data_IF_725280707603
#
_entry.id   IF_725280707603
#
_cell.length_a   1.000
_cell.length_b   1.000
_cell.length_c   1.000
_cell.angle_alpha   90.00
_cell.angle_beta   90.00
_cell.angle_gamma   90.00
#
_symmetry.space_group_name_H-M   'P 1'
#
loop_
_entity.id
_entity.type
_entity.pdbx_description
1 polymer ?
#
# COMPACT_ATOMS: atom_id res chain seq x y z
N UNK A 1 17.89 -5.98 -5.86
CA UNK A 1 17.87 -6.95 -5.00
C UNK A 1 18.56 -6.92 -3.84
N UNK A 2 18.49 -5.18 -3.20
CA UNK A 2 19.26 -5.06 -2.19
C UNK A 2 19.47 -5.76 -0.33
N UNK A 3 18.60 -6.46 -0.68
CA UNK A 3 18.57 -7.48 0.89
C UNK A 3 19.48 -8.62 0.02
N UNK A 4 19.92 -9.05 -0.89
CA UNK A 4 20.81 -9.99 -1.40
C UNK A 4 22.23 -8.91 -1.04
N UNK A 5 22.98 -7.18 -1.33
CA UNK A 5 23.87 -7.13 -0.60
C UNK A 5 24.31 -7.11 0.12
N UNK A 6 25.08 -8.17 0.52
CA UNK A 6 25.76 -8.63 1.74
C UNK A 6 26.22 -7.16 2.44
N UNK A 7 26.79 -5.92 2.07
CA UNK A 7 26.96 -5.10 3.31
C UNK A 7 26.06 -4.17 3.30
N UNK A 8 24.49 -4.46 2.68
CA UNK A 8 23.59 -3.34 3.24
C UNK A 8 22.24 -4.59 3.52
N UNK A 9 22.10 -5.76 3.17
CA UNK A 9 21.10 -6.50 4.15
C UNK A 9 21.02 -6.19 5.39
N UNK A 10 21.72 -6.22 6.41
CA UNK A 10 21.59 -6.54 7.43
C UNK A 10 20.97 -4.93 8.17
N UNK A 11 21.58 -3.66 7.54
CA UNK A 11 20.78 -2.55 7.49
C UNK A 11 19.42 -2.16 6.96
N UNK A 12 19.23 -2.93 5.56
CA UNK A 12 17.64 -3.14 5.03
C UNK A 12 17.12 -3.68 5.98
N UNK A 13 17.11 -4.76 6.13
CA UNK A 13 16.56 -5.57 7.27
C UNK A 13 16.28 -4.96 8.88
N UNK A 14 16.98 -4.36 9.54
CA UNK A 14 16.94 -3.68 10.90
C UNK A 14 16.27 -2.28 10.46
N UNK A 15 16.18 -1.97 9.26
CA UNK A 15 14.91 -0.51 8.62
C UNK A 15 13.09 -1.43 8.93
N UNK A 16 13.17 -2.58 9.01
CA UNK A 16 11.96 -3.35 8.90
C UNK A 16 10.94 -2.44 8.12
N UNK A 17 11.10 -2.43 6.82
CA UNK A 17 10.19 -1.69 5.94
C UNK A 17 8.53 -2.52 5.88
N UNK A 18 8.80 -4.16 5.74
CA UNK A 18 7.48 -4.91 5.52
C UNK A 18 7.00 -4.63 7.07
N UNK A 19 7.49 -4.07 8.33
CA UNK A 19 6.39 -4.16 9.89
C UNK A 19 6.01 -2.88 9.54
N UNK A 20 6.59 -1.51 9.09
CA UNK A 20 5.97 -0.53 9.16
C UNK A 20 5.29 -0.61 7.90
N UNK A 21 4.76 -0.78 7.31
CA UNK A 21 3.43 -1.12 5.75
C UNK A 21 2.79 -1.94 7.02
N UNK A 22 2.99 -3.04 7.75
CA UNK A 22 2.01 -3.94 8.25
C UNK A 22 1.30 -3.05 8.87
N UNK A 23 2.32 -2.38 10.26
CA UNK A 23 1.18 -1.10 10.96
C UNK A 23 1.10 -0.18 10.64
N UNK A 24 0.87 0.28 9.43
CA UNK A 24 0.41 1.27 8.88
C UNK A 24 -1.37 0.67 8.54
N UNK A 25 -1.13 -0.82 7.85
CA UNK A 25 -2.25 -1.55 7.19
C UNK A 25 -3.31 -1.82 8.51
N UNK A 26 -2.99 -2.04 9.47
CA UNK A 26 -3.80 -2.13 10.92
C UNK A 26 -3.94 -1.42 11.31
N UNK A 27 -3.29 -0.30 11.71
CA UNK A 27 -3.78 1.34 12.08
C UNK A 27 -5.07 2.00 11.49
N UNK A 28 -4.42 1.53 9.51
CA UNK A 28 -5.48 1.91 9.06
C UNK A 28 -7.04 1.45 9.32
N UNK A 29 -7.20 0.38 9.08
CA UNK A 29 -8.19 -0.18 9.46
C UNK A 29 -8.82 -0.36 10.78
N UNK A 30 -8.10 -0.20 11.62
CA UNK A 30 -8.62 0.62 13.17
C UNK A 30 -9.57 1.53 13.19
N UNK A 31 -8.79 2.71 12.51
CA UNK A 31 -9.07 3.56 12.42
C UNK A 31 -10.46 4.39 11.30
N UNK A 32 -10.88 2.98 10.50
CA UNK A 32 -11.78 2.73 9.09
C UNK A 32 -11.12 3.86 8.13
N UNK A 33 -10.04 3.76 7.91
CA UNK A 33 -9.34 4.01 6.74
C UNK A 33 -8.58 3.36 5.58
N UNK A 34 -8.38 3.11 4.87
CA UNK A 34 -8.14 2.48 3.68
C UNK A 34 -6.59 2.73 3.43
N UNK A 35 -5.67 1.48 3.64
CA UNK A 35 -4.46 1.53 2.99
C UNK A 35 -4.43 0.83 2.06
N UNK A 36 -4.29 2.14 0.83
CA UNK A 36 -3.70 1.36 -0.55
C UNK A 36 -2.06 1.24 -1.03
N UNK A 37 -1.73 0.30 -1.41
CA UNK A 37 0.11 0.02 -1.99
C UNK A 37 0.02 0.49 -3.62
N UNK A 38 0.47 1.25 -4.40
CA UNK A 38 0.75 1.43 -5.37
C UNK A 38 1.87 0.36 -5.95
N UNK A 39 1.67 -0.08 -7.15
CA UNK A 39 3.02 -0.75 -7.48
C UNK A 39 4.54 -0.26 -7.48
N UNK A 40 5.40 -0.71 -6.94
CA UNK A 40 6.48 -0.45 -6.59
C UNK A 40 7.16 0.39 -7.30
N UNK A 41 6.97 -0.67 -9.62
CA UNK A 41 7.47 -0.01 -10.29
C UNK A 41 6.74 1.27 -11.17
N UNK A 42 5.65 1.58 -10.25
CA UNK A 42 4.89 2.83 -11.26
C UNK A 42 6.25 4.40 -11.04
N UNK A 43 6.02 4.68 -12.12
CA UNK A 43 6.71 5.93 -12.51
C UNK A 43 6.15 7.50 -12.03
N UNK A 44 6.32 7.14 -10.41
CA UNK A 44 6.10 8.36 -9.71
C UNK A 44 6.82 9.85 -10.34
N UNK A 45 8.60 9.14 -10.35
CA UNK A 45 9.23 10.37 -10.40
C UNK A 45 9.32 10.89 -11.44
N UNK A 46 8.94 10.47 -12.70
CA UNK A 46 9.31 10.34 -14.09
C UNK A 46 7.96 11.40 -14.89
N UNK A 47 6.62 11.21 -14.31
CA UNK A 47 5.39 11.27 -14.57
C UNK A 47 4.84 12.82 -14.56
N UNK A 48 4.83 13.66 -14.96
CA UNK A 48 3.74 14.87 -14.97
C UNK A 48 3.11 14.87 -14.36
N UNK A 49 2.72 15.79 -12.83
CA UNK A 49 1.18 15.53 -12.78
C UNK A 49 0.50 16.18 -13.08
N UNK A 50 0.65 17.25 -14.16
CA UNK A 50 -0.39 17.99 -14.57
C UNK A 50 -0.80 17.10 -15.98
N UNK A 51 0.43 17.17 -16.91
CA UNK A 51 -0.12 16.24 -17.75
C UNK A 51 0.15 14.85 -18.78
N UNK A 52 0.41 14.50 -17.32
CA UNK A 52 0.59 12.80 -17.55
C UNK A 52 1.55 12.37 -18.32
N UNK A 53 2.27 13.36 -19.00
CA UNK A 53 3.93 13.10 -20.01
C UNK A 53 5.03 12.39 -19.02
N UNK A 54 5.09 11.52 -19.41
CA UNK A 54 6.41 10.58 -18.87
C UNK A 54 7.62 10.88 -19.36
N UNK A 55 8.87 11.30 -18.89
CA UNK A 55 10.21 11.82 -19.37
C UNK A 55 10.47 10.30 -19.21
N UNK A 56 11.90 9.91 -20.15
CA UNK A 56 12.54 8.75 -20.15
C UNK A 56 13.80 8.38 -19.60
N UNK A 57 14.40 9.66 -19.19
CA UNK A 57 15.41 9.54 -17.64
C UNK A 57 15.03 10.89 -16.82
N UNK A 58 15.44 10.58 -15.50
CA UNK A 58 15.19 11.87 -14.70
C UNK A 58 17.40 10.98 -13.87
N UNK A 59 18.30 12.23 -13.87
CA UNK A 59 19.33 11.54 -12.87
C UNK A 59 18.70 11.78 -11.71
N UNK A 60 19.24 10.87 -10.43
CA UNK A 60 18.96 10.76 -9.21
C UNK A 60 18.87 12.20 -8.20
N UNK A 61 20.14 13.41 -9.02
CA UNK A 61 20.80 14.37 -8.08
C UNK A 61 19.53 15.94 -8.67
N UNK A 62 18.80 15.21 -9.34
CA UNK A 62 17.78 16.41 -10.17
C UNK A 62 16.95 16.29 -9.31
N UNK A 63 16.91 17.93 -8.57
CA UNK A 63 15.81 17.95 -7.62
C UNK A 63 14.74 18.62 -8.24
N UNK A 64 14.45 19.74 -9.27
CA UNK A 64 13.51 19.97 -10.06
C UNK A 64 13.98 19.88 -11.30
N UNK A 65 12.24 20.30 -11.76
CA UNK A 65 12.32 19.41 -13.52
C UNK A 65 11.64 20.36 -13.73
N UNK A 66 11.22 20.31 -15.27
CA UNK A 66 10.40 21.14 -16.06
C UNK A 66 9.94 20.09 -17.01
N UNK A 67 8.46 19.97 -17.33
CA UNK A 67 8.19 19.27 -18.22
C UNK A 67 8.34 20.15 -19.42
N UNK A 68 8.71 19.34 -20.56
CA UNK A 68 8.88 19.52 -21.90
C UNK A 68 7.36 19.84 -22.42
N UNK A 69 6.23 19.21 -22.11
CA UNK A 69 4.97 19.11 -23.02
C UNK A 69 4.00 20.36 -22.21
N UNK A 70 4.43 20.21 -21.08
CA UNK A 70 3.04 21.32 -20.57
C UNK A 70 4.11 22.89 -20.18
N UNK A 71 5.64 22.78 -19.76
CA UNK A 71 6.00 23.76 -19.17
C UNK A 71 6.07 23.85 -17.76
N UNK A 72 5.33 22.84 -17.11
CA UNK A 72 5.16 23.29 -15.83
C UNK A 72 6.58 22.78 -15.06
N UNK A 73 6.97 23.95 -13.56
CA UNK A 73 8.21 23.08 -12.99
C UNK A 73 7.95 22.19 -12.00
N UNK A 74 8.35 21.42 -11.49
CA UNK A 74 8.04 20.58 -10.83
C UNK A 74 9.40 20.52 -9.94
N UNK A 75 8.86 20.14 -8.40
CA UNK A 75 9.80 19.12 -7.34
C UNK A 75 9.64 17.93 -7.72
N UNK A 76 10.85 17.17 -7.46
CA UNK A 76 10.68 15.91 -8.12
C UNK A 76 10.20 15.19 -7.03
N UNK A 77 10.12 15.23 -5.27
CA UNK A 77 9.42 14.57 -4.18
C UNK A 77 8.16 15.02 -3.92
N UNK A 78 7.60 16.38 -4.48
CA UNK A 78 5.79 16.26 -4.30
C UNK A 78 5.47 16.16 -5.91
N UNK A 79 6.09 15.98 -6.47
CA UNK A 79 5.26 15.67 -7.76
C UNK A 79 5.31 14.15 -7.77
N UNK A 80 6.13 13.27 -7.59
CA UNK A 80 6.24 11.88 -6.94
C UNK A 80 4.81 11.67 -5.88
N UNK A 81 5.05 12.27 -5.05
CA UNK A 81 3.71 12.28 -3.91
C UNK A 81 2.63 12.37 -4.90
N UNK A 82 2.73 13.04 -5.29
CA UNK A 82 0.91 13.63 -5.91
C UNK A 82 0.49 12.26 -6.62
N UNK A 83 1.51 11.64 -7.70
CA UNK A 83 1.51 10.69 -8.68
C UNK A 83 0.50 9.61 -7.98
N UNK A 84 1.42 9.25 -7.04
CA UNK A 84 1.36 8.21 -5.83
C UNK A 84 -0.05 8.23 -5.33
N UNK A 85 -0.53 9.47 -4.77
CA UNK A 85 -1.95 9.98 -4.35
C UNK A 85 -3.19 9.29 -5.66
N UNK A 86 -2.88 9.98 -6.45
CA UNK A 86 -3.72 10.04 -7.41
C UNK A 86 -3.75 8.76 -8.25
N UNK A 87 -2.40 8.16 -7.86
CA UNK A 87 -2.80 6.67 -8.57
C UNK A 87 -3.38 5.38 -7.66
N UNK A 88 -3.36 5.90 -6.39
CA UNK A 88 -3.73 5.04 -5.56
C UNK A 88 -5.18 5.41 -5.53
N UNK A 89 -5.73 6.62 -5.38
CA UNK A 89 -7.26 7.03 -5.87
C UNK A 89 -7.62 6.42 -7.15
N UNK A 90 -6.63 6.44 -8.29
CA UNK A 90 -7.31 5.16 -9.33
C UNK A 90 -7.48 3.85 -8.83
N UNK A 91 -6.85 3.07 -8.26
CA UNK A 91 -7.39 1.84 -8.00
C UNK A 91 -7.95 1.42 -7.37
N UNK A 92 -8.40 2.53 -6.07
CA UNK A 92 -9.69 2.44 -5.11
C UNK A 92 -10.94 2.52 -6.08
N UNK A 93 -10.87 3.66 -7.33
CA UNK A 93 -12.24 3.69 -7.71
C UNK A 93 -12.43 2.29 -8.69
N UNK A 94 -11.50 1.93 -9.41
CA UNK A 94 -11.91 0.76 -10.34
C UNK A 94 -11.72 -0.34 -9.17
N UNK A 95 -11.38 -0.67 -8.10
CA UNK A 95 -11.85 -1.66 -6.98
C UNK A 95 -13.21 -1.52 -6.96
N UNK A 96 -13.83 -0.51 -6.59
CA UNK A 96 -15.23 -0.38 -6.26
C UNK A 96 -16.65 -0.56 -6.75
N UNK A 97 -15.58 -0.10 -8.09
CA UNK A 97 -16.05 0.24 -9.27
C UNK A 97 -16.55 -2.07 -9.88
N UNK A 98 -15.41 -2.84 -9.66
CA UNK A 98 -15.48 -3.78 -9.73
C UNK A 98 -16.39 -4.79 -9.32
N UNK A 99 -16.48 -4.44 -7.41
CA UNK A 99 -16.94 -4.82 -6.54
C UNK A 99 -18.87 -4.82 -6.73
N UNK A 100 -19.02 -3.26 -7.61
CA UNK A 100 -20.63 -2.91 -8.02
C UNK A 100 -21.29 -3.85 -9.45
N UNK A 101 -20.47 -4.57 -9.99
CA UNK A 101 -20.47 -5.43 -11.43
C UNK A 101 -20.46 -6.77 -10.91
N UNK A 102 -20.61 -7.44 -9.78
CA UNK A 102 -20.77 -8.96 -8.94
C UNK A 102 -19.79 -10.19 -9.76
N UNK A 103 -18.67 -9.04 -10.44
CA UNK A 103 -17.61 -10.18 -10.97
C UNK A 103 -16.98 -10.73 -9.65
N UNK A 104 -17.07 -12.44 -9.67
CA UNK A 104 -16.27 -13.06 -9.24
C UNK A 104 -14.82 -12.96 -9.16
N UNK A 105 -14.04 -12.12 -8.67
CA UNK A 105 -12.26 -12.57 -8.95
C UNK A 105 -11.87 -13.73 -7.98
N UNK A 106 -11.52 -15.02 -8.12
CA UNK A 106 -11.11 -15.73 -7.80
C UNK A 106 -9.53 -15.59 -7.50
N UNK A 107 -8.98 -15.15 -6.59
CA UNK A 107 -7.58 -15.13 -6.23
C UNK A 107 -6.93 -16.71 -6.96
N UNK A 108 -6.35 -17.05 -7.65
CA UNK A 108 -5.44 -17.80 -7.62
C UNK A 108 -4.22 -17.59 -6.81
N UNK A 109 -5.03 -18.22 -5.60
CA UNK A 109 -3.67 -19.16 -4.42
C UNK A 109 -3.04 -19.84 -4.47
N UNK A 110 -1.95 -20.28 -4.74
CA UNK A 110 -1.37 -21.43 -4.74
C UNK A 110 -1.42 -22.71 -3.56
N UNK A 111 -1.56 -23.59 -3.36
CA UNK A 111 -2.16 -24.77 -2.74
C UNK A 111 -0.95 -25.44 -2.06
N UNK A 112 -0.71 -24.39 -0.73
CA UNK A 112 0.32 -25.03 0.22
C UNK A 112 -0.43 -26.00 1.22
N UNK A 113 -0.93 -27.15 1.08
CA UNK A 113 -1.12 -28.01 1.91
C UNK A 113 -0.76 -28.05 2.95
N UNK A 114 -1.68 -27.25 4.43
CA UNK A 114 -0.74 -27.75 6.07
C UNK A 114 -1.72 -28.16 6.56
N UNK A 115 -1.99 -29.64 6.99
CA UNK A 115 -2.25 -29.96 7.95
C UNK A 115 -3.22 -29.13 9.00
N UNK A 116 -4.04 -29.11 9.30
CA UNK A 116 -5.05 -28.34 10.00
C UNK A 116 -5.55 -29.68 11.12
N UNK A 117 -4.59 -29.14 12.52
CA UNK A 117 -5.26 -29.95 13.97
C UNK A 117 -6.48 -29.30 14.06
N UNK A 118 -7.61 -30.02 14.59
CA UNK A 118 -9.28 -29.74 14.51
C UNK A 118 -8.90 -28.97 16.32
N UNK A 119 -9.11 -27.91 16.26
CA UNK A 119 -9.67 -26.71 17.88
C UNK A 119 -10.93 -26.95 17.87
N UNK A 120 -11.11 -28.02 19.02
CA UNK A 120 -12.53 -27.62 19.65
C UNK A 120 -13.23 -25.88 20.29
N UNK A 121 -14.88 -26.40 20.11
CA UNK A 121 -15.12 -24.92 20.38
C UNK A 121 -15.15 -24.32 21.95
N UNK A 122 -14.75 -22.89 21.76
CA UNK A 122 -14.85 -22.37 23.29
C UNK A 122 -15.74 -21.82 23.82
N UNK A 123 -16.38 -22.34 24.45
CA UNK A 123 -17.72 -21.68 25.11
C UNK A 123 -17.31 -20.30 25.90
N UNK A 124 -17.99 -18.99 25.19
CA UNK A 124 -17.76 -18.08 26.06
C UNK A 124 -18.99 -17.71 26.65
N UNK A 125 -18.92 -18.01 27.87
CA UNK A 125 -20.05 -17.68 28.92
C UNK A 125 -20.22 -15.91 29.02
N UNK A 126 -21.44 -15.39 29.13
CA UNK A 126 -21.73 -14.08 29.53
C UNK A 126 -21.50 -13.75 30.86
N UNK A 127 -20.99 -12.86 31.21
CA UNK A 127 -20.97 -12.31 32.69
C UNK A 127 -22.33 -11.65 32.80
N UNK A 128 -22.78 -11.94 33.85
CA UNK A 128 -24.25 -11.62 34.68
C UNK A 128 -24.47 -10.64 35.68
N UNK A 129 -24.43 -9.41 35.26
CA UNK A 129 -24.34 -8.17 36.36
C UNK A 129 -25.10 -7.97 36.93
N UNK A 130 -25.23 -8.60 38.56
CA UNK A 130 -25.92 -8.29 39.27
C UNK A 130 -26.25 -7.09 39.96
N UNK A 131 -26.92 -6.17 39.49
CA UNK A 131 -27.67 -4.96 40.52
C UNK A 131 -27.78 -5.24 41.73
N UNK A 132 -26.45 -4.51 43.08
CA UNK A 132 -27.16 -4.22 44.32
C UNK A 132 -27.62 -3.17 44.56
N UNK A 133 -29.08 -2.92 44.93
CA UNK A 133 -29.78 -2.08 45.82
C UNK A 133 -29.52 -1.99 46.88
N UNK A 134 -29.40 -1.22 47.04
CA UNK A 134 -29.65 -0.23 48.79
C UNK A 134 -29.07 1.46 49.16
#
# INVERSE_FOLDING_TARGET
NMVKNHNLAKAISDASWSEFTRMLSYKAGQDGKIYQEVDRFFPSSKTCSVCLNRIGSLALEVRSWQCQNCGTKHDRDVNAAINIRDEGMRILALGTSASANGGKVSPKVGRRKSSVSKALPVEIGSPTFSARSA
#
